data_IF_875734503719
#
_entry.id   IF_875734503719
#
_cell.length_a   1.000
_cell.length_b   1.000
_cell.length_c   1.000
_cell.angle_alpha   90.00
_cell.angle_beta   90.00
_cell.angle_gamma   90.00
#
_symmetry.space_group_name_H-M   'P 1'
#
loop_
_entity.id
_entity.type
_entity.pdbx_description
1 polymer ?
#
# COMPACT_ATOMS: atom_id res chain seq x y z
N UNK A 1 -7.39 -7.25 22.20
CA UNK A 1 -7.18 -7.60 21.22
C UNK A 1 -5.67 -8.04 22.04
N UNK A 2 -4.80 -7.77 22.99
CA UNK A 2 -3.78 -8.65 23.48
C UNK A 2 -3.64 -9.78 24.08
N UNK A 3 -4.57 -10.26 24.12
CA UNK A 3 -4.90 -11.75 24.58
C UNK A 3 -5.53 -11.94 23.27
N UNK A 4 -5.74 -11.97 22.30
CA UNK A 4 -6.27 -13.10 20.42
C UNK A 4 -4.80 -13.57 20.45
N UNK A 5 -5.26 -14.76 20.11
CA UNK A 5 -4.30 -15.49 19.23
C UNK A 5 -4.49 -15.89 17.56
N UNK A 6 -5.86 -15.15 17.81
CA UNK A 6 -5.79 -14.92 16.04
C UNK A 6 -6.17 -13.75 15.34
N UNK A 7 -5.62 -13.00 16.23
CA UNK A 7 -5.67 -11.11 15.81
C UNK A 7 -4.51 -10.39 16.45
N UNK A 8 -3.39 -9.62 15.49
CA UNK A 8 -2.32 -8.68 15.89
C UNK A 8 -2.60 -7.62 15.84
N UNK A 9 -2.74 -6.84 16.83
CA UNK A 9 -2.79 -5.16 17.12
C UNK A 9 -2.00 -4.44 15.96
N UNK A 10 -2.61 -3.32 15.20
CA UNK A 10 -2.18 -2.64 14.35
C UNK A 10 -0.87 -2.09 14.86
N UNK A 11 0.18 -1.26 14.50
CA UNK A 11 1.02 -0.84 15.13
C UNK A 11 0.37 0.57 15.92
N UNK A 12 0.80 1.39 16.62
CA UNK A 12 1.26 2.21 17.03
C UNK A 12 1.43 3.89 15.94
N UNK A 13 0.84 5.25 16.02
CA UNK A 13 1.00 6.09 15.19
C UNK A 13 2.26 6.37 15.00
N UNK A 14 2.78 6.37 15.68
CA UNK A 14 4.48 6.65 15.87
C UNK A 14 5.44 5.38 15.70
N UNK A 15 4.93 4.47 15.96
CA UNK A 15 5.86 3.44 14.59
C UNK A 15 5.34 3.02 13.28
N UNK A 16 4.34 3.59 13.51
CA UNK A 16 3.91 4.05 11.47
C UNK A 16 4.42 5.07 10.97
N UNK A 17 5.37 6.08 11.74
CA UNK A 17 5.28 7.43 11.40
C UNK A 17 6.83 7.17 11.13
N UNK A 18 7.41 6.23 11.77
CA UNK A 18 8.85 5.68 11.92
C UNK A 18 9.25 5.01 10.37
N UNK A 19 8.63 4.16 10.28
CA UNK A 19 8.62 3.07 9.00
C UNK A 19 8.43 4.10 7.49
N UNK A 20 7.21 5.25 7.74
CA UNK A 20 6.85 6.11 7.37
C UNK A 20 8.33 6.70 6.59
N UNK A 21 9.13 7.41 7.83
CA UNK A 21 9.91 8.34 7.46
C UNK A 21 11.38 8.25 6.50
N UNK A 22 11.13 6.52 6.65
CA UNK A 22 11.90 5.99 5.48
C UNK A 22 12.35 6.27 3.90
N UNK A 23 10.80 6.71 3.65
CA UNK A 23 10.19 7.05 1.99
C UNK A 23 9.84 8.85 2.43
N UNK A 24 9.44 9.21 3.09
CA UNK A 24 8.83 10.29 3.04
C UNK A 24 8.92 11.63 4.19
N UNK A 25 9.43 12.66 4.10
CA UNK A 25 9.31 13.39 5.89
C UNK A 25 8.13 13.62 6.09
N UNK A 26 7.73 13.26 7.68
CA UNK A 26 6.77 13.76 8.03
C UNK A 26 6.52 14.90 8.03
N UNK A 27 6.71 15.64 7.92
CA UNK A 27 6.33 17.23 7.65
C UNK A 27 5.13 17.46 6.73
N UNK A 28 5.05 16.11 5.77
CA UNK A 28 4.05 15.87 4.65
C UNK A 28 2.64 15.87 5.36
N UNK A 29 1.75 16.31 5.98
CA UNK A 29 0.89 16.37 7.00
C UNK A 29 -0.44 16.71 6.07
N UNK A 30 -0.56 17.12 4.99
CA UNK A 30 -1.93 17.34 4.11
C UNK A 30 -3.03 16.57 4.00
N UNK A 31 -4.02 16.06 4.75
CA UNK A 31 -4.87 15.06 4.98
C UNK A 31 -4.38 13.90 5.70
N UNK A 32 -4.38 12.89 5.55
CA UNK A 32 -3.44 11.45 5.64
C UNK A 32 -2.10 11.76 5.46
N UNK A 33 -1.19 12.59 4.45
CA UNK A 33 -0.17 12.82 4.82
C UNK A 33 0.90 11.39 4.18
N UNK A 34 1.76 11.50 5.21
CA UNK A 34 2.62 9.99 5.20
C UNK A 34 2.25 8.95 5.38
N UNK A 35 0.59 9.01 6.27
CA UNK A 35 0.06 7.54 6.71
C UNK A 35 -0.03 6.27 6.23
N UNK A 36 -0.75 6.76 5.16
CA UNK A 36 -0.56 5.37 3.80
C UNK A 36 0.29 5.05 3.36
N UNK A 37 1.62 5.67 3.33
CA UNK A 37 3.23 5.29 3.16
C UNK A 37 3.54 4.38 4.33
N UNK A 38 3.50 4.51 5.31
CA UNK A 38 3.40 4.08 6.73
C UNK A 38 3.10 2.70 7.06
N UNK A 39 1.49 2.81 6.85
CA UNK A 39 0.82 1.37 6.33
C UNK A 39 1.05 0.16 5.46
N UNK A 40 1.36 1.02 4.18
CA UNK A 40 2.30 0.53 3.12
C UNK A 40 3.25 -0.17 3.52
N UNK A 41 4.04 0.05 4.25
CA UNK A 41 5.23 -0.26 4.90
C UNK A 41 5.41 -0.98 5.81
N UNK A 42 4.18 -0.93 6.88
CA UNK A 42 3.90 -1.77 7.69
C UNK A 42 3.47 -3.25 7.32
N UNK A 43 2.17 -3.22 6.44
CA UNK A 43 2.30 -4.52 5.44
C UNK A 43 3.28 -5.13 5.13
N UNK A 44 4.14 -4.49 4.37
CA UNK A 44 5.53 -4.98 4.00
C UNK A 44 6.17 -5.99 4.76
N UNK A 45 6.46 -5.05 5.87
CA UNK A 45 7.53 -6.05 7.22
C UNK A 45 6.44 -7.01 7.37
N UNK A 46 5.24 -6.97 7.80
CA UNK A 46 4.07 -8.15 7.89
C UNK A 46 4.02 -9.28 6.88
N UNK A 47 5.21 -9.12 5.85
CA UNK A 47 5.43 -9.46 4.53
C UNK A 47 4.37 -9.99 3.60
N UNK A 48 3.04 -9.29 3.81
CA UNK A 48 2.37 -8.67 2.69
C UNK A 48 3.22 -8.14 1.39
N UNK A 49 3.45 -8.93 0.23
CA UNK A 49 3.64 -8.31 -0.69
C UNK A 49 2.99 -7.68 -1.62
N UNK A 50 1.64 -7.50 -1.58
CA UNK A 50 0.43 -7.08 -2.36
C UNK A 50 -0.49 -6.40 -2.18
N UNK A 51 -0.49 -5.26 -2.55
CA UNK A 51 -1.49 -4.26 -1.81
C UNK A 51 -2.35 -3.40 -2.67
N UNK A 52 -3.73 -3.33 -2.87
CA UNK A 52 -4.58 -2.60 -3.37
C UNK A 52 -4.69 -1.20 -2.69
N UNK A 53 -4.28 0.00 -3.23
CA UNK A 53 -5.00 0.90 -2.70
C UNK A 53 -5.90 1.62 -3.16
N UNK A 54 -7.39 1.33 -3.30
CA UNK A 54 -8.92 1.85 -3.13
C UNK A 54 -8.97 3.09 -2.61
N UNK A 55 -8.78 4.07 -3.46
CA UNK A 55 -8.88 5.44 -3.14
C UNK A 55 -10.17 6.45 -3.79
N UNK A 56 -10.38 7.25 -3.37
CA UNK A 56 -11.57 8.19 -4.20
C UNK A 56 -10.84 8.79 -5.14
N UNK A 57 -11.07 9.42 -6.04
CA UNK A 57 -10.84 10.53 -7.26
C UNK A 57 -10.10 11.84 -6.73
N UNK A 58 -9.56 12.35 -6.73
CA UNK A 58 -8.94 14.13 -6.48
C UNK A 58 -8.15 13.71 -4.90
N UNK A 59 -8.05 12.55 -3.77
CA UNK A 59 -7.19 12.40 -2.51
C UNK A 59 -5.95 12.74 -2.98
N UNK A 60 -5.21 14.08 -2.86
CA UNK A 60 -4.11 14.47 -3.35
C UNK A 60 -2.86 13.93 -2.06
N UNK A 61 -3.29 12.83 -0.84
CA UNK A 61 -2.32 12.33 -0.02
C UNK A 61 -2.20 11.10 -0.53
N UNK A 62 -3.51 10.64 -1.49
CA UNK A 62 -3.28 8.78 -1.78
C UNK A 62 -2.95 9.08 -3.21
N UNK A 63 -3.12 10.08 -4.24
CA UNK A 63 -2.59 10.35 -5.77
C UNK A 63 -1.21 10.84 -5.67
N UNK A 64 -1.10 11.83 -5.20
CA UNK A 64 0.45 12.43 -5.10
C UNK A 64 1.07 11.76 -4.47
N UNK A 65 1.34 11.90 -2.75
CA UNK A 65 2.21 11.44 -1.96
C UNK A 65 2.08 10.19 -2.06
N UNK A 66 1.21 9.29 -1.64
CA UNK A 66 1.44 7.59 -1.38
C UNK A 66 1.99 6.88 -3.02
N UNK A 67 0.68 6.90 -3.79
CA UNK A 67 1.45 7.05 -4.95
C UNK A 67 2.88 7.10 -5.72
N UNK A 68 3.07 8.28 -4.90
CA UNK A 68 4.19 8.61 -5.59
C UNK A 68 5.78 8.33 -5.16
N UNK A 69 5.29 7.45 -3.81
CA UNK A 69 6.41 6.83 -3.30
C UNK A 69 6.32 5.34 -3.51
N UNK A 70 5.28 4.61 -4.47
CA UNK A 70 5.77 3.03 -4.51
C UNK A 70 6.86 2.82 -5.10
N UNK A 71 7.46 3.74 -5.98
CA UNK A 71 9.08 3.26 -6.71
C UNK A 71 9.70 3.46 -5.53
N UNK A 72 9.65 4.52 -4.67
CA UNK A 72 10.43 4.39 -3.01
C UNK A 72 10.57 2.98 -2.40
N UNK A 73 9.30 2.49 -2.06
CA UNK A 73 8.64 1.37 -1.78
C UNK A 73 9.41 -0.16 -2.13
N UNK A 74 9.17 -0.05 -3.65
CA UNK A 74 9.45 -0.88 -4.24
C UNK A 74 11.42 -1.13 -4.39
N UNK A 75 12.07 0.15 -4.37
CA UNK A 75 13.47 -0.01 -3.89
C UNK A 75 13.83 -0.77 -2.70
N UNK A 76 13.28 -1.02 -1.46
CA UNK A 76 13.43 -1.88 0.03
C UNK A 76 12.38 -3.15 -0.13
N UNK A 77 11.30 -3.20 -1.26
CA UNK A 77 10.96 -4.16 -0.76
C UNK A 77 10.32 -4.76 -2.17
N UNK A 78 11.67 -5.35 -2.69
CA UNK A 78 11.37 -5.74 -3.97
C UNK A 78 10.55 -6.47 -4.72
N UNK A 79 9.60 -7.53 -4.12
CA UNK A 79 8.57 -8.16 -4.71
C UNK A 79 7.50 -7.31 -4.34
N UNK A 80 7.46 -6.10 -3.80
CA UNK A 80 6.01 -5.33 -3.24
C UNK A 80 5.49 -5.13 -4.56
N UNK A 81 4.10 -5.31 -4.83
CA UNK A 81 3.09 -5.28 -5.68
C UNK A 81 2.26 -4.47 -5.69
N UNK A 82 2.52 -3.13 -5.89
CA UNK A 82 1.33 -1.97 -5.32
C UNK A 82 0.58 -1.20 -6.45
N UNK A 83 -0.71 -1.85 -6.44
CA UNK A 83 -1.53 -1.30 -7.40
C UNK A 83 -2.35 0.33 -6.73
N UNK A 84 -2.81 1.20 -7.21
CA UNK A 84 -3.64 1.94 -6.88
C UNK A 84 -5.05 2.02 -7.95
N UNK A 85 -5.96 2.24 -7.61
CA UNK A 85 -7.74 1.83 -7.85
C UNK A 85 -8.49 2.98 -7.56
N UNK A 86 -8.52 4.15 -8.75
CA UNK A 86 -9.98 5.24 -8.63
C UNK A 86 -11.12 4.58 -8.86
N UNK A 87 -11.85 4.55 -7.08
CA UNK A 87 -13.35 4.34 -7.06
C UNK A 87 -13.96 5.62 -7.05
N UNK A 88 -14.79 5.95 -8.08
CA UNK A 88 -15.51 7.12 -8.79
C UNK A 88 -16.30 6.94 -9.53
N UNK A 89 -17.68 7.62 -9.25
CA UNK A 89 -18.99 7.14 -10.61
C UNK A 89 -18.08 7.44 -11.93
N UNK A 90 -17.07 8.56 -12.46
CA UNK A 90 -17.30 9.07 -13.32
C UNK A 90 -15.76 7.60 -14.06
N UNK A 91 -15.54 6.42 -13.32
CA UNK A 91 -14.86 5.75 -13.84
C UNK A 91 -15.49 4.46 -13.79
N UNK A 92 -14.90 3.60 -15.01
CA UNK A 92 -16.10 2.50 -14.81
C UNK A 92 -15.59 1.17 -15.04
N UNK A 93 -16.67 0.12 -14.14
CA UNK A 93 -16.36 -0.90 -13.40
C UNK A 93 -15.52 -1.55 -13.92
N UNK A 94 -15.15 -1.59 -15.52
CA UNK A 94 -14.75 -2.52 -16.14
C UNK A 94 -12.72 -2.11 -15.83
N UNK A 95 -12.38 -0.81 -16.10
CA UNK A 95 -11.16 -0.47 -15.60
C UNK A 95 -10.72 -0.97 -14.52
N UNK A 96 -11.37 -0.59 -13.04
CA UNK A 96 -11.61 -1.09 -11.64
C UNK A 96 -11.03 -2.81 -11.67
N UNK A 97 -12.17 -4.02 -12.68
CA UNK A 97 -11.67 -5.16 -12.45
C UNK A 97 -10.26 -5.97 -13.20
N UNK A 98 -10.25 -5.17 -14.15
CA UNK A 98 -9.20 -5.13 -14.86
C UNK A 98 -7.55 -5.18 -14.17
N UNK A 99 -7.49 -4.28 -13.55
CA UNK A 99 -6.77 -3.90 -12.52
C UNK A 99 -6.43 -4.64 -12.05
N UNK A 100 -7.55 -5.44 -10.96
CA UNK A 100 -7.65 -5.97 -9.74
C UNK A 100 -7.10 -7.61 -10.06
N UNK A 101 -7.65 -8.30 -11.91
CA UNK A 101 -7.12 -9.46 -12.29
C UNK A 101 -6.00 -9.13 -12.83
N UNK A 102 -5.38 -8.48 -13.31
CA UNK A 102 -3.59 -7.95 -13.69
C UNK A 102 -3.26 -7.99 -12.45
N UNK A 103 -3.19 -7.48 -11.63
CA UNK A 103 -2.45 -7.32 -10.49
C UNK A 103 -2.56 -8.88 -9.65
N UNK A 104 -3.86 -9.96 -9.11
CA UNK A 104 -3.90 -10.96 -8.91
C UNK A 104 -2.56 -11.94 -10.06
N UNK A 105 -2.88 -11.35 -11.37
CA UNK A 105 -2.23 -12.35 -12.03
C UNK A 105 -0.42 -12.15 -11.86
N UNK A 106 -0.24 -10.86 -11.93
CA UNK A 106 0.82 -10.76 -11.43
C UNK A 106 1.47 -11.10 -9.85
N UNK A 107 0.81 -11.43 -9.17
CA UNK A 107 0.75 -12.29 -7.61
C UNK A 107 1.26 -13.48 -8.03
N UNK A 108 0.27 -14.20 -8.83
CA UNK A 108 0.50 -15.52 -9.26
C UNK A 108 2.10 -15.95 -9.29
N UNK A 109 2.45 -15.29 -10.57
CA UNK A 109 3.55 -15.02 -11.14
C UNK A 109 4.70 -14.88 -10.52
N UNK A 110 4.55 -14.01 -9.57
CA UNK A 110 5.49 -13.73 -8.26
C UNK A 110 5.66 -14.88 -7.20
N UNK A 111 4.27 -15.16 -6.69
CA UNK A 111 4.39 -16.65 -5.71
C UNK A 111 5.53 -17.50 -6.59
N UNK A 112 5.06 -18.14 -7.55
CA UNK A 112 6.01 -19.01 -8.51
C UNK A 112 7.36 -19.14 -8.39
N UNK A 113 7.70 -17.43 -8.32
CA UNK A 113 9.47 -16.71 -8.08
C UNK A 113 9.88 -17.16 -7.27
N UNK A 114 9.27 -16.93 -5.94
CA UNK A 114 9.87 -16.93 -4.75
C UNK A 114 10.11 -18.20 -4.01
N UNK A 115 9.14 -19.58 -4.27
CA UNK A 115 9.25 -20.89 -4.06
C UNK A 115 10.29 -21.76 -4.61
N UNK A 116 11.30 -21.02 -5.95
CA UNK A 116 12.37 -21.69 -6.55
C UNK A 116 13.17 -21.04 -6.14
#
# INVERSE_FOLDING_TARGET
MLESNRFEAPLTIDEVAEKASRFINLGNQMGEGWLLTGEIAELMDAGVDNVVCVQPFGCLPNHVIARGMFNAIKQFYPYANLIAIDFDASISKVNQINRIKLMISIAKNGMVQRNV
#
